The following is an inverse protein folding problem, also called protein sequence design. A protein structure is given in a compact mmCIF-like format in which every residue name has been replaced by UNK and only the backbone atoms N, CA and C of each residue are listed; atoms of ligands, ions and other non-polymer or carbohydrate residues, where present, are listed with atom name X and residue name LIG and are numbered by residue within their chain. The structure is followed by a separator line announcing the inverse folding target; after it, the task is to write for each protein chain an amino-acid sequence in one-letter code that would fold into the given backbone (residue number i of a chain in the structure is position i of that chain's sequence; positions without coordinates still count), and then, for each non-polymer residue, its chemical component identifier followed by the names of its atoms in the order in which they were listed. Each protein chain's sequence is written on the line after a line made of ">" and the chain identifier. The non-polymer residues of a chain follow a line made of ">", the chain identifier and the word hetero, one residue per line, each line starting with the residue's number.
data_IF_938956457407
#
_entry.id   IF_938956457407
#
_cell.length_a   1.000
_cell.length_b   1.000
_cell.length_c   1.000
_cell.angle_alpha   90.00
_cell.angle_beta   90.00
_cell.angle_gamma   90.00
#
_symmetry.space_group_name_H-M   'P 1'
#
loop_
_entity.id
_entity.type
_entity.pdbx_description
1 polymer ?
#
# COMPACT_ATOMS: atom_id res chain seq x y z
N UNK A 1 -6.75 17.64 5.09
CA UNK A 1 -5.33 18.38 4.27
C UNK A 1 -4.63 17.24 3.63
N UNK A 2 -4.48 17.29 2.36
CA UNK A 2 -3.80 16.22 1.95
C UNK A 2 -2.39 17.12 2.23
N UNK A 3 -1.21 15.68 1.42
CA UNK A 3 -0.09 16.02 1.35
C UNK A 3 0.46 17.03 0.26
N UNK A 4 1.35 17.85 0.81
CA UNK A 4 1.63 18.76 -0.61
C UNK A 4 2.52 17.99 -1.48
N UNK A 5 1.96 19.12 -2.94
CA UNK A 5 2.90 18.45 -4.03
C UNK A 5 4.25 18.51 -3.85
N UNK A 6 5.28 19.58 -2.91
CA UNK A 6 6.25 19.83 -2.53
C UNK A 6 7.17 18.43 -2.28
N UNK A 7 6.17 18.13 -1.17
CA UNK A 7 6.29 16.28 -0.55
C UNK A 7 6.37 14.79 -1.55
N UNK A 8 5.77 15.06 -2.29
CA UNK A 8 5.01 13.99 -3.31
C UNK A 8 6.33 14.50 -4.49
N UNK A 9 6.88 15.67 -4.65
CA UNK A 9 8.13 15.98 -5.56
C UNK A 9 9.45 15.16 -4.82
N UNK A 10 9.72 15.25 -3.72
CA UNK A 10 10.91 14.80 -2.83
C UNK A 10 10.54 13.39 -2.65
N UNK A 11 9.49 13.12 -2.79
CA UNK A 11 9.22 11.66 -2.37
C UNK A 11 9.69 10.72 -3.45
N UNK A 12 9.21 10.58 -4.63
CA UNK A 12 9.10 10.41 -6.44
C UNK A 12 10.73 10.67 -6.47
N UNK A 13 11.30 11.79 -6.27
CA UNK A 13 12.96 11.99 -7.07
C UNK A 13 13.69 10.75 -6.06
N UNK A 14 13.49 10.81 -5.05
CA UNK A 14 14.35 10.34 -3.99
C UNK A 14 14.09 9.02 -3.98
N UNK A 15 12.58 8.29 -4.16
CA UNK A 15 12.78 6.92 -4.49
C UNK A 15 13.19 6.43 -5.68
N UNK A 16 12.91 7.68 -7.19
CA UNK A 16 13.63 7.15 -7.96
C UNK A 16 14.89 6.56 -8.20
N UNK A 17 15.89 7.28 -7.38
CA UNK A 17 17.40 7.28 -7.28
C UNK A 17 17.68 5.88 -6.30
N UNK A 18 16.45 5.60 -5.50
CA UNK A 18 17.25 4.69 -4.21
C UNK A 18 16.80 3.24 -4.86
N UNK A 19 15.03 3.23 -5.57
CA UNK A 19 14.77 2.03 -5.82
C UNK A 19 14.28 1.93 -7.06
N UNK A 20 13.93 2.92 -8.08
CA UNK A 20 13.94 2.95 -9.05
C UNK A 20 11.94 2.10 -8.99
N UNK A 21 11.32 2.48 -8.52
CA UNK A 21 10.08 1.77 -8.65
C UNK A 21 9.29 2.44 -10.06
N UNK A 22 8.19 1.04 -10.10
CA UNK A 22 7.55 1.63 -11.21
C UNK A 22 6.22 2.44 -10.93
N UNK A 23 5.88 2.24 -9.46
CA UNK A 23 4.86 2.47 -9.06
C UNK A 23 4.96 3.13 -7.41
N UNK A 24 4.58 4.19 -7.35
CA UNK A 24 4.34 4.47 -5.71
C UNK A 24 3.31 5.09 -5.28
N UNK A 25 2.57 4.66 -4.42
CA UNK A 25 1.20 4.59 -3.40
C UNK A 25 1.41 5.78 -1.99
N UNK A 26 0.73 7.04 -2.02
CA UNK A 26 0.70 7.11 -0.81
C UNK A 26 -0.97 6.88 -0.20
N UNK A 27 -0.75 6.42 1.89
CA UNK A 27 -1.68 6.34 1.85
C UNK A 27 -2.04 6.29 3.47
N UNK A 28 -3.09 6.20 4.21
CA UNK A 28 -3.24 6.35 5.42
C UNK A 28 -3.53 7.53 5.40
N UNK A 29 -3.10 8.12 6.71
CA UNK A 29 -3.28 9.69 6.81
C UNK A 29 -2.92 10.77 5.78
N UNK A 30 -2.10 10.41 5.05
CA UNK A 30 -1.50 11.15 3.88
C UNK A 30 -2.68 11.55 2.87
N UNK A 31 -3.67 10.34 2.84
CA UNK A 31 -4.38 10.99 2.09
C UNK A 31 -5.67 11.04 2.08
N UNK A 32 -5.94 10.91 3.78
CA UNK A 32 -7.39 11.11 4.19
C UNK A 32 -7.94 12.39 4.77
N UNK A 33 -7.68 13.09 4.60
CA UNK A 33 -7.95 14.57 4.57
C UNK A 33 -7.36 15.40 5.97
N UNK A 34 -6.71 14.77 6.48
CA UNK A 34 -6.56 15.45 7.91
C UNK A 34 -4.76 15.16 8.02
N UNK A 35 -4.00 15.73 7.18
CA UNK A 35 -2.44 15.75 7.24
C UNK A 35 -2.12 16.38 7.99
N UNK A 36 -1.00 16.26 9.35
CA UNK A 36 -0.68 16.98 10.39
C UNK A 36 0.84 17.11 10.35
N UNK A 37 1.95 17.91 10.95
CA UNK A 37 2.76 18.02 10.91
C UNK A 37 3.75 16.96 11.67
N UNK A 38 2.85 16.29 12.41
CA UNK A 38 3.46 15.37 13.57
C UNK A 38 2.65 13.81 12.61
N UNK A 39 1.98 14.03 11.62
CA UNK A 39 1.32 12.21 11.29
C UNK A 39 2.79 11.84 10.09
N UNK A 40 2.90 10.36 10.49
CA UNK A 40 3.50 9.65 9.51
C UNK A 40 3.45 9.42 8.17
N UNK A 41 3.64 9.22 7.07
CA UNK A 41 3.66 9.29 5.91
C UNK A 41 3.93 8.01 5.31
N UNK A 42 2.88 7.32 4.84
CA UNK A 42 2.77 5.37 4.64
C UNK A 42 2.83 5.59 3.00
N UNK A 43 4.22 4.69 2.66
CA UNK A 43 4.09 5.55 1.43
C UNK A 43 4.82 3.07 0.81
N UNK A 44 3.87 2.93 0.14
CA UNK A 44 4.19 1.90 -0.62
C UNK A 44 4.76 1.70 -2.24
N UNK A 45 5.84 0.87 -2.59
CA UNK A 45 6.17 0.93 -3.52
C UNK A 45 5.89 -0.20 -4.06
N UNK A 46 6.33 -0.21 -5.73
CA UNK A 46 6.18 -1.78 -6.66
C UNK A 46 7.79 -1.14 -7.49
N UNK A 47 8.44 -2.69 -6.99
CA UNK A 47 9.82 -2.36 -7.70
C UNK A 47 9.82 -3.61 -8.37
N UNK A 48 11.07 -4.11 -9.21
CA UNK A 48 11.08 -4.84 -10.28
C UNK A 48 12.36 -5.82 -9.26
N UNK A 49 13.04 -5.04 -9.16
CA UNK A 49 14.22 -5.82 -8.33
C UNK A 49 13.79 -6.35 -6.65
N UNK A 50 14.28 -7.28 -6.32
CA UNK A 50 13.90 -7.89 -4.85
C UNK A 50 14.78 -6.84 -4.03
N UNK A 51 14.18 -6.45 -3.18
CA UNK A 51 15.33 -5.68 -1.56
C UNK A 51 14.68 -6.39 -0.45
N UNK A 52 15.58 -6.44 0.27
CA UNK A 52 15.42 -6.68 1.65
C UNK A 52 14.57 -5.76 2.81
N UNK A 53 13.70 -6.47 3.89
CA UNK A 53 13.19 -5.54 4.45
C UNK A 53 13.90 -4.69 5.12
N UNK A 54 15.34 -5.23 5.30
CA UNK A 54 16.31 -4.12 6.03
C UNK A 54 16.72 -2.98 5.58
N UNK A 55 17.04 -3.07 3.76
CA UNK A 55 17.24 -2.28 3.05
C UNK A 55 16.64 -1.35 2.84
N UNK A 56 14.88 -1.87 2.72
CA UNK A 56 13.81 -0.60 2.79
C UNK A 56 13.50 -0.11 3.77
N UNK A 57 13.64 -0.63 4.98
CA UNK A 57 13.78 0.27 6.35
C UNK A 57 15.14 1.21 6.07
N UNK A 58 16.26 0.97 6.08
CA UNK A 58 17.35 2.24 5.83
C UNK A 58 16.79 3.05 4.68
N UNK A 59 16.52 2.72 3.99
CA UNK A 59 15.70 3.81 2.68
C UNK A 59 14.90 4.69 3.69
N UNK A 60 13.94 4.50 4.24
CA UNK A 60 12.93 4.77 4.92
C UNK A 60 13.25 5.79 6.12
N UNK A 61 14.49 5.44 6.75
CA UNK A 61 15.27 6.28 7.54
C UNK A 61 15.55 7.50 6.76
N UNK A 62 16.47 7.46 5.96
CA UNK A 62 17.17 8.38 4.89
C UNK A 62 15.91 9.34 4.44
N UNK A 63 14.88 9.11 3.96
CA UNK A 63 13.81 9.98 3.55
C UNK A 63 13.53 10.27 4.78
N UNK A 64 12.89 9.93 5.80
CA UNK A 64 12.56 10.20 7.18
C UNK A 64 13.14 11.66 7.38
N UNK A 65 14.42 11.68 7.22
CA UNK A 65 15.42 12.37 7.78
C UNK A 65 14.90 13.77 6.73
N UNK A 66 15.07 13.70 5.13
CA UNK A 66 15.03 14.29 4.22
C UNK A 66 14.06 15.45 4.59
N UNK A 67 12.44 14.78 5.34
CA UNK A 67 11.16 15.02 5.23
C UNK A 67 11.02 15.82 6.41
N UNK A 68 11.64 15.19 7.68
CA UNK A 68 11.41 15.85 8.91
C UNK A 68 9.93 15.35 9.39
N UNK A 69 9.91 14.44 9.22
CA UNK A 69 8.52 13.45 9.38
C UNK A 69 9.30 11.82 9.53
N UNK A 70 8.46 11.07 10.13
CA UNK A 70 8.50 9.45 10.27
C UNK A 70 8.03 9.07 9.03
N UNK A 71 8.53 8.18 8.26
CA UNK A 71 7.82 7.36 6.81
C UNK A 71 8.07 6.01 7.08
N UNK A 72 6.90 5.34 6.64
CA UNK A 72 6.85 4.40 6.82
C UNK A 72 6.72 3.57 5.50
N UNK A 73 7.32 2.57 4.90
CA UNK A 73 8.30 2.51 3.36
C UNK A 73 7.83 0.80 3.28
N UNK A 74 6.81 0.41 2.64
CA UNK A 74 6.64 -0.98 2.30
C UNK A 74 6.51 -1.37 1.00
N UNK A 75 6.99 -2.48 0.40
CA UNK A 75 6.99 -2.95 -0.83
C UNK A 75 5.51 -3.91 -1.10
N UNK A 76 4.75 -2.95 -1.61
CA UNK A 76 3.74 -3.61 -1.67
C UNK A 76 3.46 -5.31 -2.37
N UNK A 77 4.61 -5.48 -3.22
CA UNK A 77 4.49 -6.79 -3.99
C UNK A 77 4.31 -8.15 -2.89
N UNK A 78 4.95 -7.72 -1.84
CA UNK A 78 5.05 -8.52 -0.42
C UNK A 78 3.94 -8.70 0.20
N UNK A 79 2.83 -7.60 0.07
CA UNK A 79 1.74 -7.33 1.19
C UNK A 79 0.86 -8.49 0.57
N UNK A 80 -0.19 -8.06 1.57
CA UNK A 80 -1.78 -9.27 1.99
C UNK A 80 -2.50 -9.23 0.60
N UNK A 81 -3.18 -9.69 0.46
CA UNK A 81 -4.33 -9.35 -0.89
C UNK A 81 -5.41 -8.27 -0.09
N UNK A 82 -5.55 -8.53 0.75
CA UNK A 82 -6.60 -7.06 2.31
C UNK A 82 -5.46 -6.02 1.75
N UNK A 83 -3.87 -5.85 2.33
CA UNK A 83 -3.48 -4.74 2.16
C UNK A 83 -3.56 -4.18 1.20
N UNK A 84 -3.06 -5.11 0.28
CA UNK A 84 -3.02 -4.53 -1.41
C UNK A 84 -4.27 -3.90 -2.27
N UNK A 85 -5.52 -4.34 -1.38
CA UNK A 85 -6.72 -3.77 -2.16
C UNK A 85 -6.97 -2.35 -1.33
N UNK A 86 -6.88 -2.69 0.12
CA UNK A 86 -6.92 -1.09 0.72
C UNK A 86 -5.97 -0.05 0.76
N UNK A 87 -5.04 0.32 0.13
CA UNK A 87 -4.18 0.77 -0.91
C UNK A 87 -4.60 1.38 -1.59
N UNK A 88 -4.57 0.40 -2.72
CA UNK A 88 -5.45 0.79 -4.23
C UNK A 88 -6.56 1.33 -4.01
N UNK A 89 -7.67 0.95 -3.34
CA UNK A 89 -8.59 1.61 -3.08
C UNK A 89 -8.93 2.64 -2.40
N UNK A 90 -7.74 2.99 -0.91
CA UNK A 90 -8.08 4.36 -0.57
C UNK A 90 -6.63 5.05 -0.80
N UNK A 91 -5.87 4.37 -1.13
CA UNK A 91 -4.16 5.54 -1.17
C UNK A 91 -4.69 5.96 -2.67
N UNK A 92 -3.69 7.04 -3.15
CA UNK A 92 -3.22 7.86 -4.32
C UNK A 92 -1.95 7.80 -5.01
N UNK A 93 -1.39 7.10 -6.14
CA UNK A 93 -0.73 6.76 -6.92
C UNK A 93 -0.22 7.87 -7.06
N UNK A 94 0.89 8.13 -6.65
CA UNK A 94 1.78 9.76 -7.24
C UNK A 94 2.99 9.39 -8.38
N UNK A 95 3.22 8.34 -7.88
CA UNK A 95 3.88 8.08 -9.39
C UNK A 95 3.89 6.66 -10.22
N UNK A 96 4.05 7.18 -11.45
CA UNK A 96 3.98 5.66 -11.97
C UNK A 96 4.31 5.95 -13.40
N UNK A 97 5.32 4.61 -14.13
CA UNK A 97 5.98 4.89 -15.47
C UNK A 97 5.33 4.03 -16.15
N UNK A 98 4.14 3.09 -15.87
CA UNK A 98 3.47 2.52 -17.03
C UNK A 98 2.19 2.29 -16.47
N UNK A 99 1.14 3.04 -16.65
CA UNK A 99 -0.15 2.84 -16.51
C UNK A 99 -0.47 1.63 -17.10
N UNK A 100 -0.15 0.95 -18.45
CA UNK A 100 -0.94 -0.60 -18.25
C UNK A 100 -0.66 -1.31 -16.76
N UNK A 101 0.31 -1.35 -16.60
CA UNK A 101 1.19 -2.27 -15.98
C UNK A 101 0.67 -1.52 -14.44
N UNK A 102 0.28 -0.78 -14.26
CA UNK A 102 -0.80 -0.06 -12.79
C UNK A 102 -2.02 -0.58 -13.08
N UNK A 103 -2.32 -0.68 -14.23
CA UNK A 103 -4.33 -1.35 -14.50
C UNK A 103 -3.83 -2.54 -14.16
N UNK A 104 -3.47 -3.66 -14.61
CA UNK A 104 -3.20 -4.44 -14.16
C UNK A 104 -3.20 -5.12 -12.93
N UNK A 105 -2.51 -4.78 -12.11
CA UNK A 105 -2.25 -4.09 -10.90
C UNK A 105 -2.98 -3.94 -10.21
N UNK A 106 -4.14 -3.40 -10.15
CA UNK A 106 -4.68 -2.59 -9.46
C UNK A 106 -6.40 -3.80 -9.65
N UNK A 107 -6.28 -4.02 -11.08
CA UNK A 107 -7.03 -5.17 -11.27
C UNK A 107 -7.27 -6.49 -10.57
N UNK A 108 -5.78 -6.94 -10.69
CA UNK A 108 -5.49 -8.06 -9.98
C UNK A 108 -5.70 -8.06 -8.50
N UNK A 109 -5.31 -6.85 -7.52
CA UNK A 109 -5.54 -6.19 -6.42
C UNK A 109 -7.13 -6.61 -5.87
N UNK A 110 -7.94 -5.73 -7.07
CA UNK A 110 -9.48 -5.94 -6.29
C UNK A 110 -10.21 -7.22 -6.62
N UNK A 111 -9.69 -8.32 -7.68
CA UNK A 111 -9.94 -9.42 -8.00
C UNK A 111 -10.02 -10.51 -7.24
N UNK A 112 -8.84 -10.32 -6.66
CA UNK A 112 -7.62 -11.28 -5.12
C UNK A 112 -8.59 -10.91 -4.04
N UNK A 113 -9.34 -9.62 -4.04
CA UNK A 113 -9.65 -9.41 -2.84
C UNK A 113 -11.25 -9.97 -3.05
N UNK A 114 -12.04 -9.82 -3.91
CA UNK A 114 -13.35 -10.02 -4.50
C UNK A 114 -12.87 -11.98 -4.64
N UNK A 115 -12.28 -12.40 -4.57
CA UNK A 115 -12.30 -14.21 -4.64
C UNK A 115 -12.06 -14.22 -2.90
N UNK A 116 -11.25 -14.04 -2.30
CA UNK A 116 -10.96 -13.98 -0.77
C UNK A 116 -12.35 -13.69 -0.38
N UNK A 117 -13.12 -12.84 -0.45
CA UNK A 117 -14.45 -12.34 0.49
C UNK A 117 -15.22 -13.37 0.55
N UNK A 118 -15.32 -14.13 -1.13
CA UNK A 118 -16.38 -15.26 -1.42
C UNK A 118 -16.38 -16.50 -0.84
N UNK A 119 -14.75 -16.87 -0.32
CA UNK A 119 -14.32 -17.68 0.46
C UNK A 119 -14.52 -18.02 1.51
N UNK A 120 -13.78 -16.71 1.89
CA UNK A 120 -14.81 -15.98 3.64
C UNK A 120 -16.14 -16.53 3.80
N UNK A 121 -16.99 -15.85 3.22
CA UNK A 121 -18.75 -16.08 3.03
C UNK A 121 -18.75 -17.70 2.76
N UNK A 122 -17.72 -18.58 2.54
CA UNK A 122 -18.60 -19.65 2.17
C UNK A 122 -18.42 -20.32 3.23
N UNK A 123 -17.02 -20.07 4.06
CA UNK A 123 -16.76 -21.00 5.51
C UNK A 123 -17.48 -20.39 6.56
N UNK A 124 -17.93 -19.05 6.61
CA UNK A 124 -18.93 -18.42 7.53
C UNK A 124 -20.03 -19.31 7.50
N UNK A 125 -20.54 -19.21 6.26
CA UNK A 125 -21.78 -19.78 6.36
C UNK A 125 -21.58 -21.58 6.49
N UNK A 126 -20.84 -22.29 6.24
CA UNK A 126 -20.75 -23.61 6.88
C UNK A 126 -20.97 -23.76 8.43
N UNK A 127 -19.37 -22.80 8.80
CA UNK A 127 -19.50 -23.12 10.40
C UNK A 127 -21.19 -22.77 11.05
N UNK A 128 -22.02 -21.38 10.17
CA UNK A 128 -23.17 -21.18 11.03
C UNK A 128 -23.91 -22.44 10.92
N UNK A 129 -23.76 -23.16 9.79
CA UNK A 129 -24.79 -24.43 9.25
C UNK A 129 -24.19 -25.77 10.33
N UNK A 130 -23.14 -25.62 10.93
CA UNK A 130 -22.31 -26.61 11.86
C UNK A 130 -22.93 -26.56 12.87
N UNK A 131 -22.43 -24.69 13.30
CA UNK A 131 -23.57 -24.21 14.70
C UNK A 131 -25.08 -24.93 14.64
N UNK A 132 -25.77 -24.46 14.16
CA UNK A 132 -27.42 -25.64 14.03
C UNK A 132 -27.32 -26.77 14.07
N UNK A 133 -26.84 -27.46 13.83
CA UNK A 133 -26.59 -28.77 13.42
C UNK A 133 -26.21 -29.63 14.84
N UNK A 134 -25.24 -28.96 15.64
CA UNK A 134 -25.39 -29.29 17.21
C UNK A 134 -25.70 -28.18 17.71
N UNK A 135 -27.06 -27.68 17.80
CA UNK A 135 -27.99 -27.51 18.43
C UNK A 135 -27.67 -25.99 19.18
N UNK A 136 -26.59 -25.18 18.76
CA UNK A 136 -26.31 -24.05 19.25
C UNK A 136 -27.14 -22.95 18.93
#
# INVERSE_FOLDING_TARGET
>A
MNISEEYISIINEFLFEKVNPYLIYIFGSSVKGIFREDSDIDIAVLIDEDISDYDLFMIAQELADVLKREVDLINLKNSSTVFKAQVVGNGQAIYCTDDTRRMYFEMYAFKDYAFLNEERAIILENIKKRGSVYGK
#
